data_IF_493656359434
#
_entry.id   IF_493656359434
#
_cell.length_a   1.000
_cell.length_b   1.000
_cell.length_c   1.000
_cell.angle_alpha   90.00
_cell.angle_beta   90.00
_cell.angle_gamma   90.00
#
_symmetry.space_group_name_H-M   'P 1'
#
loop_
_entity.id
_entity.type
_entity.pdbx_description
1 polymer ?
#
# COMPACT_ATOMS: atom_id res chain seq x y z
N UNK A 1 -16.49 71.13 -3.27
CA UNK A 1 -16.21 70.57 -2.02
C UNK A 1 -17.35 69.64 -2.27
N UNK A 2 -16.85 68.23 -1.38
CA UNK A 2 -17.32 67.32 -0.68
C UNK A 2 -18.60 67.00 -1.76
N UNK A 3 -18.83 65.78 -1.35
CA UNK A 3 -18.49 64.76 -1.27
C UNK A 3 -19.12 63.41 -1.57
N UNK A 4 -18.99 62.53 -3.15
CA UNK A 4 -20.52 61.31 -3.40
C UNK A 4 -19.67 60.22 -2.59
N UNK A 5 -20.41 59.61 -1.60
CA UNK A 5 -20.05 58.32 -0.81
C UNK A 5 -20.42 57.26 -1.67
N UNK A 6 -20.35 56.80 -2.88
CA UNK A 6 -20.07 56.01 -3.53
C UNK A 6 -19.42 54.25 -2.38
N UNK A 7 -20.48 53.77 -1.54
CA UNK A 7 -20.05 52.52 -0.68
C UNK A 7 -20.33 51.46 -2.27
N UNK A 8 -19.25 50.91 -2.55
CA UNK A 8 -18.98 50.41 -3.64
C UNK A 8 -18.17 48.90 -2.13
N UNK A 9 -19.54 47.94 -1.94
CA UNK A 9 -19.23 46.69 -1.24
C UNK A 9 -18.96 45.74 -2.17
N UNK A 10 -17.43 45.55 -2.00
CA UNK A 10 -16.53 44.24 -2.64
C UNK A 10 -16.88 43.29 -2.02
N UNK A 11 -18.00 42.56 -2.98
CA UNK A 11 -17.93 40.85 -2.28
C UNK A 11 -16.27 40.29 -2.77
N UNK A 12 -15.98 40.47 -1.95
CA UNK A 12 -14.50 39.61 -1.44
C UNK A 12 -15.52 37.82 -1.38
N UNK A 13 -15.99 37.63 -2.34
CA UNK A 13 -16.30 35.82 -1.77
C UNK A 13 -14.61 35.27 -2.37
N UNK A 14 -14.48 35.13 -0.05
CA UNK A 14 -13.21 34.24 -0.25
C UNK A 14 -13.88 33.02 -0.61
N UNK A 15 -13.42 32.41 -2.24
CA UNK A 15 -13.73 31.09 -2.50
C UNK A 15 -12.11 30.19 -1.59
N UNK A 16 -13.04 29.68 -0.81
CA UNK A 16 -12.59 28.30 -0.01
C UNK A 16 -12.50 28.22 -0.90
N UNK A 17 -11.34 27.58 -1.71
CA UNK A 17 -10.89 26.38 -2.13
C UNK A 17 -10.38 25.63 -1.40
N UNK A 18 -11.48 24.83 -0.72
CA UNK A 18 -11.00 23.12 -0.24
C UNK A 18 -9.70 22.53 -0.98
N UNK A 19 -8.97 23.21 -1.44
CA UNK A 19 -7.97 22.06 -1.82
C UNK A 19 -7.61 21.48 -0.31
N UNK A 20 -8.69 20.10 -0.66
CA UNK A 20 -8.32 18.76 -0.07
C UNK A 20 -6.99 18.07 -0.96
N UNK A 21 -6.00 18.38 -0.40
CA UNK A 21 -4.41 18.23 -1.10
C UNK A 21 -4.78 16.63 -1.27
N UNK A 22 -4.32 16.57 -2.74
CA UNK A 22 -4.67 14.95 -3.60
C UNK A 22 -3.11 14.60 -3.13
N UNK A 23 -3.71 13.03 -2.55
CA UNK A 23 -2.25 12.93 -2.10
C UNK A 23 -1.66 12.39 -3.14
N UNK A 24 -0.40 12.71 -3.25
CA UNK A 24 0.85 12.42 -4.72
C UNK A 24 0.39 11.16 -5.65
N UNK A 25 0.53 10.95 -6.65
CA UNK A 25 0.22 9.47 -7.45
C UNK A 25 1.65 8.90 -7.82
N UNK A 26 1.70 7.76 -8.11
CA UNK A 26 3.40 7.07 -8.14
C UNK A 26 4.37 7.74 -8.74
N UNK A 27 3.52 8.30 -9.86
CA UNK A 27 4.40 9.13 -10.99
C UNK A 27 5.22 10.17 -10.83
N UNK A 28 4.22 10.88 -9.62
CA UNK A 28 5.10 11.47 -8.65
C UNK A 28 6.49 11.42 -7.85
N UNK A 29 6.56 10.04 -7.80
CA UNK A 29 8.05 9.73 -7.03
C UNK A 29 9.21 9.53 -7.89
N UNK A 30 10.15 10.22 -7.82
CA UNK A 30 11.24 10.07 -8.30
C UNK A 30 11.95 8.29 -8.17
N UNK A 31 11.87 8.14 -6.92
CA UNK A 31 11.95 6.45 -6.58
C UNK A 31 11.87 5.74 -7.28
N UNK A 32 10.30 5.91 -7.32
CA UNK A 32 9.52 4.32 -8.16
C UNK A 32 10.09 4.78 -9.60
N UNK A 33 9.90 5.96 -10.18
CA UNK A 33 10.72 6.46 -11.76
C UNK A 33 12.05 5.98 -11.80
N UNK A 34 12.84 5.43 -10.71
CA UNK A 34 14.27 4.70 -11.30
C UNK A 34 14.13 3.27 -11.47
N UNK A 35 13.23 2.56 -11.28
CA UNK A 35 13.17 0.96 -10.94
C UNK A 35 11.79 0.74 -11.52
N UNK A 36 10.47 1.55 -12.42
CA UNK A 36 9.78 0.97 -12.85
C UNK A 36 9.19 2.46 -14.19
N UNK A 37 9.03 1.71 -15.56
CA UNK A 37 8.97 2.38 -16.44
C UNK A 37 7.58 2.94 -16.31
N UNK A 38 6.87 3.90 -17.11
CA UNK A 38 5.93 4.48 -17.02
C UNK A 38 4.76 3.47 -16.69
N UNK A 39 4.80 2.34 -18.13
CA UNK A 39 3.92 1.57 -18.11
C UNK A 39 3.55 0.55 -17.12
N UNK A 40 4.65 0.26 -16.55
CA UNK A 40 4.67 -0.78 -15.10
C UNK A 40 4.25 0.46 -13.55
N UNK A 41 4.46 1.77 -13.78
CA UNK A 41 4.13 2.40 -13.01
C UNK A 41 2.36 2.90 -12.84
N UNK A 42 1.80 2.68 -14.13
CA UNK A 42 0.34 2.56 -14.11
C UNK A 42 0.11 1.44 -13.61
N UNK A 43 0.28 -0.06 -13.71
CA UNK A 43 0.00 -1.00 -13.07
C UNK A 43 0.32 -1.08 -11.63
N UNK A 44 1.27 -0.15 -11.37
CA UNK A 44 1.37 -0.49 -10.08
C UNK A 44 0.34 0.80 -9.12
N UNK A 45 0.24 1.46 -10.08
CA UNK A 45 -1.13 2.58 -9.80
C UNK A 45 -2.13 1.95 -9.34
N UNK A 46 -2.71 0.88 -10.05
CA UNK A 46 -3.80 -0.28 -9.73
C UNK A 46 -3.93 -1.00 -8.45
N UNK A 47 -2.41 -1.36 -8.57
CA UNK A 47 -2.65 -1.71 -6.79
C UNK A 47 -2.74 -0.66 -5.47
N UNK A 48 -1.98 0.46 -5.72
CA UNK A 48 -1.88 1.47 -4.87
C UNK A 48 -3.51 1.71 -4.49
N UNK A 49 -3.95 2.18 -5.63
CA UNK A 49 -5.67 2.42 -5.72
C UNK A 49 -6.20 1.67 -5.71
N UNK A 50 -6.42 0.26 -5.66
CA UNK A 50 -6.69 -0.65 -5.15
C UNK A 50 -7.18 -1.28 -3.33
N UNK A 51 -5.48 -0.54 -2.91
CA UNK A 51 -5.63 -0.40 -1.71
C UNK A 51 -6.40 0.29 -0.72
N UNK A 52 -5.81 1.82 -1.82
CA UNK A 52 -6.69 3.23 -0.81
C UNK A 52 -8.26 3.32 -0.70
N UNK A 53 -8.57 2.56 -1.79
CA UNK A 53 -9.89 2.27 -1.76
C UNK A 53 -10.42 1.47 -1.12
N UNK A 54 -9.81 0.34 -0.61
CA UNK A 54 -10.25 -0.70 0.01
C UNK A 54 -10.43 0.11 2.03
N UNK A 55 -9.30 0.46 2.04
CA UNK A 55 -9.10 1.59 3.46
C UNK A 55 -10.18 2.24 3.61
N UNK A 56 -10.42 3.49 2.41
CA UNK A 56 -11.74 4.23 3.04
C UNK A 56 -13.00 3.89 2.75
N UNK A 57 -13.47 2.24 2.40
CA UNK A 57 -14.72 1.77 1.88
C UNK A 57 -15.47 2.41 1.01
N UNK A 58 -14.64 2.71 0.29
CA UNK A 58 -15.32 3.76 -0.66
C UNK A 58 -15.96 5.10 -0.39
N UNK A 59 -16.04 5.42 0.66
CA UNK A 59 -16.13 6.75 1.34
C UNK A 59 -15.20 7.82 0.79
N UNK A 60 -16.00 8.92 0.83
CA UNK A 60 -15.27 10.63 0.79
C UNK A 60 -14.50 10.80 1.98
N UNK A 61 -13.80 9.87 2.92
CA UNK A 61 -13.25 10.03 4.06
C UNK A 61 -11.80 10.65 3.43
N UNK A 62 -11.51 11.64 3.75
CA UNK A 62 -9.52 11.67 4.00
C UNK A 62 -8.88 10.71 3.53
N UNK A 63 -8.02 10.47 2.99
CA UNK A 63 -7.11 9.19 3.12
C UNK A 63 -6.28 8.97 4.37
N UNK A 64 -5.87 9.94 4.68
CA UNK A 64 -5.03 10.04 5.83
C UNK A 64 -5.71 9.95 6.97
N UNK A 65 -6.87 10.03 7.00
CA UNK A 65 -8.33 9.60 8.39
C UNK A 65 -8.22 7.98 7.67
N UNK A 66 -8.29 7.43 6.82
CA UNK A 66 -7.96 6.24 6.49
C UNK A 66 -7.11 5.02 6.80
N UNK A 67 -5.85 5.77 6.63
CA UNK A 67 -4.73 5.38 6.78
C UNK A 67 -4.77 4.95 8.43
N UNK A 68 -5.17 6.02 9.43
CA UNK A 68 -4.75 5.98 10.58
C UNK A 68 -6.09 5.29 11.18
N UNK A 69 -6.95 4.93 10.95
CA UNK A 69 -8.02 4.22 10.84
C UNK A 69 -7.94 2.85 10.93
N UNK A 70 -6.81 2.29 9.75
CA UNK A 70 -6.65 1.42 9.57
C UNK A 70 -5.49 0.80 10.53
N UNK A 71 -4.75 1.91 10.74
CA UNK A 71 -3.59 1.06 11.49
C UNK A 71 -3.72 0.86 12.97
N UNK A 72 -4.92 2.10 13.22
CA UNK A 72 -5.35 1.49 14.82
C UNK A 72 -6.07 0.32 14.95
N UNK A 73 -6.58 -0.27 14.04
CA UNK A 73 -6.88 -1.67 13.88
C UNK A 73 -6.45 -2.88 14.06
N UNK A 74 -4.78 -2.24 12.79
CA UNK A 74 -3.67 -3.55 12.96
C UNK A 74 -3.27 -3.43 14.07
N UNK A 75 -3.17 -2.35 14.58
CA UNK A 75 -2.26 -2.29 16.12
C UNK A 75 -3.35 -3.08 17.17
N UNK A 76 -4.51 -2.78 17.03
CA UNK A 76 -5.34 -3.48 18.12
C UNK A 76 -5.59 -4.60 17.87
N UNK A 77 -5.38 -5.36 16.66
CA UNK A 77 -5.47 -7.09 16.42
C UNK A 77 -3.96 -7.20 16.60
N UNK A 78 -2.74 -7.10 16.29
CA UNK A 78 -1.51 -7.31 16.74
C UNK A 78 -1.68 -7.43 18.08
N UNK A 79 -2.02 -6.89 19.03
CA UNK A 79 -2.05 -7.36 20.73
C UNK A 79 -2.56 -8.55 20.95
N UNK A 80 -4.06 -8.65 19.97
CA UNK A 80 -4.04 -10.54 20.45
C UNK A 80 -3.17 -11.36 19.59
N UNK A 81 -2.61 -10.93 18.34
CA UNK A 81 -1.91 -12.06 17.83
C UNK A 81 -2.27 -12.52 16.40
N UNK A 82 -3.82 -11.25 16.24
CA UNK A 82 -4.44 -11.81 15.03
C UNK A 82 -4.19 -10.97 13.95
N UNK A 83 -3.95 -11.05 12.57
CA UNK A 83 -4.25 -10.54 11.80
C UNK A 83 -4.97 -9.13 11.28
N UNK A 84 -5.11 -8.57 11.25
CA UNK A 84 -5.79 -7.43 10.56
C UNK A 84 -6.46 -7.49 8.98
N UNK A 85 -7.38 -8.43 8.58
CA UNK A 85 -7.77 -8.89 7.42
C UNK A 85 -9.37 -7.89 7.09
N UNK A 86 -9.00 -6.98 5.91
CA UNK A 86 -10.09 -6.66 5.53
C UNK A 86 -10.67 -6.99 4.03
N UNK A 87 -11.59 -6.88 3.56
CA UNK A 87 -12.65 -7.26 2.16
C UNK A 87 -12.54 -8.93 2.06
N UNK A 88 -13.31 -9.37 0.91
CA UNK A 88 -13.44 -10.27 0.20
C UNK A 88 -12.31 -10.57 -0.87
N UNK A 89 -11.27 -11.86 -0.53
CA UNK A 89 -10.75 -12.54 -1.43
C UNK A 89 -11.02 -12.28 -2.97
N UNK A 90 -12.06 -12.86 -3.37
CA UNK A 90 -12.37 -12.67 -4.92
C UNK A 90 -12.10 -11.08 -5.66
N UNK A 91 -11.93 -10.07 -4.73
CA UNK A 91 -11.60 -8.70 -5.14
C UNK A 91 -10.20 -8.54 -5.45
N UNK A 92 -9.44 -9.01 -4.61
CA UNK A 92 -7.87 -9.21 -4.48
C UNK A 92 -7.33 -10.24 -5.77
N UNK A 93 -8.27 -10.99 -6.20
CA UNK A 93 -8.04 -12.20 -7.04
C UNK A 93 -8.18 -12.01 -8.50
N UNK A 94 -9.20 -10.58 -8.18
CA UNK A 94 -9.73 -9.92 -9.77
C UNK A 94 -8.58 -8.76 -9.94
N UNK A 95 -7.80 -8.14 -9.02
CA UNK A 95 -6.79 -7.51 -9.15
C UNK A 95 -5.66 -8.24 -9.82
N UNK A 96 -5.56 -9.35 -9.44
CA UNK A 96 -4.32 -9.99 -9.91
C UNK A 96 -4.52 -10.00 -11.39
N UNK A 97 -5.72 -10.57 -11.77
CA UNK A 97 -6.01 -10.90 -13.07
C UNK A 97 -6.11 -10.05 -14.52
N UNK A 98 -6.45 -8.59 -13.64
CA UNK A 98 -6.31 -7.45 -14.32
C UNK A 98 -4.70 -6.74 -14.36
N UNK A 99 -3.86 -7.24 -13.71
CA UNK A 99 -2.25 -6.76 -13.83
C UNK A 99 -1.95 -7.29 -15.25
N UNK A 100 -0.85 -6.46 -15.42
CA UNK A 100 -0.03 -7.14 -16.34
C UNK A 100 1.29 -7.96 -15.77
N UNK A 101 1.30 -9.11 -16.51
CA UNK A 101 2.18 -10.69 -15.59
C UNK A 101 3.21 -9.85 -15.49
N UNK A 102 4.13 -9.37 -16.29
CA UNK A 102 5.38 -8.73 -16.15
C UNK A 102 5.50 -8.08 -14.45
N UNK A 103 4.96 -6.51 -14.54
CA UNK A 103 4.73 -6.46 -13.24
C UNK A 103 4.13 -6.97 -11.93
N UNK A 104 3.01 -8.06 -12.05
CA UNK A 104 3.12 -9.01 -11.35
C UNK A 104 4.14 -10.07 -10.63
N UNK A 105 5.02 -9.99 -11.29
CA UNK A 105 6.32 -11.06 -11.54
C UNK A 105 7.62 -10.48 -10.67
N UNK A 106 7.42 -8.97 -10.89
CA UNK A 106 8.64 -8.16 -10.67
C UNK A 106 8.06 -7.65 -9.36
N UNK A 107 7.07 -7.89 -8.79
CA UNK A 107 6.61 -7.96 -7.02
C UNK A 107 6.40 -8.81 -6.33
N UNK A 108 6.05 -10.33 -7.04
CA UNK A 108 5.14 -12.02 -6.74
C UNK A 108 5.87 -12.71 -7.20
N UNK A 109 5.60 -13.72 -6.54
CA UNK A 109 6.28 -15.15 -6.79
C UNK A 109 5.47 -16.59 -6.44
N UNK A 110 5.20 -17.22 -7.56
CA UNK A 110 4.39 -18.19 -6.80
C UNK A 110 4.97 -19.24 -6.14
N UNK A 111 4.87 -20.06 -4.95
CA UNK A 111 5.37 -21.13 -4.34
C UNK A 111 4.54 -22.22 -4.29
N UNK A 112 4.93 -22.87 -3.24
CA UNK A 112 3.79 -23.64 -2.57
C UNK A 112 3.97 -24.16 -1.13
N UNK A 113 2.84 -24.55 -0.61
CA UNK A 113 2.14 -24.73 0.82
C UNK A 113 1.64 -25.99 1.32
N UNK A 114 1.68 -26.13 2.22
CA UNK A 114 0.41 -27.27 2.99
C UNK A 114 0.04 -26.92 3.82
N UNK A 115 -1.22 -27.15 4.56
CA UNK A 115 -1.67 -27.04 5.19
C UNK A 115 -2.37 -28.56 5.61
N UNK A 116 -2.55 -29.09 7.70
CA UNK A 116 -2.65 -29.72 7.46
C UNK A 116 -4.36 -29.94 7.03
N UNK A 117 -5.23 -28.89 7.18
CA UNK A 117 -6.46 -29.09 6.64
C UNK A 117 -6.89 -29.29 5.21
N UNK A 118 -5.79 -29.43 4.53
CA UNK A 118 -6.43 -29.56 2.84
C UNK A 118 -5.55 -30.49 2.43
N UNK A 119 -4.66 -31.55 3.02
CA UNK A 119 -3.93 -32.73 2.64
C UNK A 119 -3.31 -32.73 1.29
N UNK A 120 -3.31 -31.54 0.48
CA UNK A 120 -3.05 -31.28 -0.60
C UNK A 120 -1.74 -29.99 -0.76
N UNK A 121 -1.37 -30.22 -1.78
CA UNK A 121 0.15 -29.03 -2.19
C UNK A 121 -0.77 -27.82 -2.31
N UNK A 122 -0.98 -26.60 -1.72
CA UNK A 122 -1.19 -25.58 -2.20
C UNK A 122 -0.45 -24.11 -2.93
N UNK A 123 -0.87 -23.75 -4.07
CA UNK A 123 -0.48 -22.38 -4.31
C UNK A 123 -0.33 -21.16 -3.36
N UNK A 124 0.67 -20.89 -3.19
CA UNK A 124 1.20 -19.85 -2.57
C UNK A 124 1.37 -18.42 -3.11
N UNK A 125 1.41 -17.37 -2.74
CA UNK A 125 2.16 -15.80 -3.36
C UNK A 125 3.10 -15.28 -2.35
N UNK A 126 3.99 -15.08 -2.18
CA UNK A 126 5.12 -14.15 -1.43
C UNK A 126 5.78 -13.14 -2.42
N UNK A 127 6.02 -12.50 -1.79
CA UNK A 127 6.99 -11.23 -2.38
C UNK A 127 8.57 -12.07 -3.50
N UNK A 128 8.68 -11.93 -4.66
CA UNK A 128 9.86 -12.19 -5.62
C UNK A 128 11.30 -11.34 -5.06
N UNK A 129 12.10 -11.89 -4.62
CA UNK A 129 12.99 -11.38 -3.83
C UNK A 129 13.93 -10.93 -5.26
N UNK A 130 13.90 -11.03 -6.35
CA UNK A 130 14.96 -10.82 -7.05
C UNK A 130 14.14 -9.88 -8.27
N UNK A 131 12.71 -9.53 -8.13
CA UNK A 131 11.93 -8.64 -8.74
C UNK A 131 12.33 -6.67 -8.68
N UNK A 132 12.37 -6.29 -9.46
CA UNK A 132 12.36 -4.68 -9.22
C UNK A 132 11.34 -4.29 -7.83
N UNK A 133 10.73 -4.79 -7.19
CA UNK A 133 9.97 -4.64 -5.88
C UNK A 133 11.44 -4.42 -4.79
N UNK A 134 12.23 -5.48 -5.23
CA UNK A 134 13.05 -5.94 -3.92
C UNK A 134 13.92 -4.48 -4.31
N UNK A 135 14.56 -3.79 -5.41
CA UNK A 135 15.56 -2.70 -5.68
C UNK A 135 14.78 -1.62 -5.53
N UNK A 136 13.67 -1.34 -5.32
CA UNK A 136 12.39 -0.39 -4.53
C UNK A 136 12.54 -0.44 -3.32
N UNK A 137 12.63 -1.50 -2.77
CA UNK A 137 12.69 -1.86 -0.97
C UNK A 137 14.31 -1.29 -1.17
N UNK A 138 15.09 -1.75 -1.73
CA UNK A 138 16.95 -1.00 -0.82
C UNK A 138 16.69 -0.12 -1.43
N UNK A 139 16.61 0.58 -1.94
CA UNK A 139 16.80 2.30 -2.62
C UNK A 139 15.71 3.20 -1.37
N UNK A 140 14.58 2.68 -1.03
CA UNK A 140 14.41 3.39 0.00
C UNK A 140 15.10 2.87 1.40
N UNK A 141 15.55 1.96 1.65
CA UNK A 141 16.48 1.79 3.02
C UNK A 141 17.60 2.47 2.98
N UNK A 142 18.06 3.16 2.23
CA UNK A 142 19.10 4.00 2.78
C UNK A 142 18.90 5.60 3.04
N UNK A 143 17.26 5.36 3.66
CA UNK A 143 16.69 6.58 4.11
C UNK A 143 15.66 6.75 4.46
N UNK A 144 15.29 5.39 4.74
CA UNK A 144 14.24 4.92 5.47
C UNK A 144 14.41 3.49 6.45
N UNK A 145 14.39 4.18 8.12
CA UNK A 145 15.31 2.82 8.66
C UNK A 145 14.14 1.03 8.81
N UNK A 146 12.61 2.34 8.73
CA UNK A 146 11.64 1.40 8.67
C UNK A 146 11.75 -0.31 7.63
N UNK A 147 11.77 0.34 6.60
CA UNK A 147 11.93 -0.23 5.01
C UNK A 147 13.44 -1.06 5.40
N UNK A 148 14.23 -0.10 5.26
CA UNK A 148 15.41 -0.95 5.54
C UNK A 148 15.80 -2.35 6.47
N UNK A 149 14.80 -2.20 7.77
CA UNK A 149 14.71 -3.52 8.54
C UNK A 149 13.87 -4.59 7.76
N UNK A 150 12.79 -3.98 6.93
CA UNK A 150 11.90 -4.93 6.24
C UNK A 150 12.42 -5.47 5.32
N UNK A 151 13.67 -4.86 4.59
CA UNK A 151 14.63 -5.08 3.53
C UNK A 151 15.39 -6.36 3.77
N UNK A 152 15.79 -6.15 5.01
CA UNK A 152 16.82 -7.39 5.25
C UNK A 152 16.19 -8.68 6.06
N UNK A 153 15.26 -7.76 6.33
CA UNK A 153 14.34 -9.55 7.11
C UNK A 153 13.70 -10.40 5.97
N UNK A 154 13.29 -9.39 4.62
CA UNK A 154 13.05 -10.20 3.33
C UNK A 154 14.01 -10.88 2.89
N UNK A 155 15.50 -11.17 2.45
CA UNK A 155 16.59 -11.52 2.27
C UNK A 155 17.06 -12.27 3.25
N UNK A 156 16.50 -12.06 4.03
CA UNK A 156 17.44 -13.64 5.32
C UNK A 156 15.74 -14.38 4.55
N UNK A 157 14.78 -14.20 5.13
CA UNK A 157 13.99 -15.38 4.54
C UNK A 157 12.83 -15.71 3.81
N UNK A 158 13.58 -14.94 2.33
CA UNK A 158 12.89 -14.62 1.07
C UNK A 158 11.39 -14.97 1.18
N UNK A 159 10.95 -14.26 2.04
CA UNK A 159 8.93 -14.01 2.34
C UNK A 159 8.77 -12.70 3.47
N UNK A 160 7.25 -12.82 3.42
CA UNK A 160 7.12 -12.07 4.88
C UNK A 160 6.95 -12.53 5.58
N UNK A 161 7.88 -12.54 7.06
CA UNK A 161 8.16 -12.93 8.29
C UNK A 161 7.49 -12.44 9.20
N UNK A 162 7.28 -12.80 10.37
CA UNK A 162 6.43 -11.97 11.50
C UNK A 162 6.51 -11.16 12.04
N UNK A 163 8.27 -10.91 12.37
CA UNK A 163 8.79 -9.55 12.67
C UNK A 163 8.38 -8.32 11.52
N UNK A 164 8.16 -8.62 10.21
CA UNK A 164 7.86 -7.73 9.02
C UNK A 164 6.84 -7.54 9.66
N UNK A 165 5.33 -8.20 10.11
CA UNK A 165 4.31 -7.81 10.36
C UNK A 165 4.32 -7.16 11.32
N UNK A 166 5.07 -7.55 12.22
CA UNK A 166 5.69 -6.90 13.77
C UNK A 166 5.67 -5.26 13.10
N UNK A 167 7.05 -5.30 12.53
CA UNK A 167 7.62 -3.64 12.03
C UNK A 167 5.92 -2.85 11.57
N UNK A 168 5.46 -3.54 10.72
CA UNK A 168 4.34 -2.55 10.27
C UNK A 168 3.41 -1.84 11.15
N UNK A 169 3.05 -2.74 11.67
CA UNK A 169 1.68 -2.88 12.74
C UNK A 169 2.54 -1.78 14.01
N UNK A 170 3.81 -1.84 14.81
CA UNK A 170 4.18 -1.22 15.85
C UNK A 170 4.78 -0.03 15.57
N UNK A 171 4.94 0.23 13.76
CA UNK A 171 6.09 1.40 13.05
C UNK A 171 4.91 1.77 12.72
N UNK A 172 3.73 1.79 12.07
CA UNK A 172 2.71 2.52 11.66
C UNK A 172 3.01 3.90 11.51
N UNK A 173 2.75 4.88 12.56
CA UNK A 173 3.22 6.10 13.16
C UNK A 173 4.28 6.47 12.10
N UNK A 174 5.63 5.95 12.42
CA UNK A 174 6.20 6.56 11.53
C UNK A 174 6.93 6.25 9.66
N UNK A 175 5.96 6.13 9.28
CA UNK A 175 5.48 5.85 7.72
C UNK A 175 4.88 6.89 7.62
N UNK A 176 5.89 7.57 6.48
CA UNK A 176 5.48 8.77 5.89
C UNK A 176 4.16 8.52 4.56
N UNK A 177 2.80 8.48 5.07
CA UNK A 177 2.35 8.08 3.95
C UNK A 177 1.89 9.04 2.80
N UNK A 178 2.72 10.25 3.29
CA UNK A 178 1.88 11.49 2.26
C UNK A 178 3.02 11.06 0.66
N UNK A 179 3.98 10.37 0.83
CA UNK A 179 4.88 9.72 0.35
C UNK A 179 4.34 8.17 -0.01
N UNK A 180 3.79 8.30 -1.70
CA UNK A 180 3.27 7.22 -2.41
C UNK A 180 3.89 6.10 -2.88
N UNK A 181 5.27 5.78 -2.50
CA UNK A 181 6.35 4.77 -2.50
C UNK A 181 6.41 4.06 -0.91
N UNK A 182 6.04 4.90 0.30
CA UNK A 182 5.80 4.13 1.55
C UNK A 182 4.35 3.55 0.91
N UNK A 183 3.23 3.98 0.60
CA UNK A 183 2.06 3.47 0.75
C UNK A 183 2.00 2.39 0.18
N UNK A 184 2.48 2.40 -1.45
CA UNK A 184 2.33 1.15 -2.37
C UNK A 184 3.33 -0.35 -1.52
N UNK A 185 4.57 0.08 -0.92
CA UNK A 185 4.91 -0.73 0.18
C UNK A 185 4.24 -1.86 1.22
N UNK A 186 3.18 -0.46 1.86
CA UNK A 186 2.48 -1.20 2.75
C UNK A 186 1.01 -2.02 2.26
N UNK A 187 0.72 -1.34 1.19
CA UNK A 187 -0.34 -1.99 0.13
C UNK A 187 0.24 -3.37 -0.28
N UNK A 188 1.42 -3.35 -1.07
CA UNK A 188 1.85 -4.47 -1.31
C UNK A 188 2.06 -6.02 0.02
N UNK A 189 2.64 -4.95 0.59
CA UNK A 189 2.59 -5.88 2.45
C UNK A 189 1.57 -6.65 2.38
N UNK A 190 0.04 -5.80 2.98
CA UNK A 190 -1.03 -6.24 3.71
C UNK A 190 -1.95 -7.20 2.28
N UNK A 191 -1.95 -6.84 0.89
CA UNK A 191 -2.79 -7.53 -0.14
C UNK A 191 -1.57 -8.99 -0.52
N UNK A 192 -0.54 -9.07 0.18
CA UNK A 192 0.69 -10.28 0.45
C UNK A 192 -0.09 -11.36 1.19
N UNK A 193 0.02 -10.47 2.70
CA UNK A 193 -0.98 -11.43 4.39
C UNK A 193 -2.01 -11.68 3.67
N UNK A 194 -2.72 -10.90 3.44
CA UNK A 194 -4.14 -11.46 3.07
C UNK A 194 -4.39 -12.40 1.88
N UNK A 195 -3.65 -12.35 1.04
CA UNK A 195 -3.59 -13.98 0.03
C UNK A 195 -3.01 -14.81 0.47
N UNK A 196 -1.92 -14.91 1.20
CA UNK A 196 -0.99 -16.04 2.24
C UNK A 196 -2.61 -16.36 3.08
N UNK A 197 -3.44 -16.13 3.34
CA UNK A 197 -4.34 -16.38 4.39
C UNK A 197 -5.58 -16.85 3.72
N UNK A 198 -5.99 -16.26 2.91
CA UNK A 198 -7.42 -16.81 2.06
C UNK A 198 -7.28 -18.00 1.03
N UNK A 199 -5.75 -17.78 0.31
CA UNK A 199 -5.86 -18.56 -0.97
C UNK A 199 -5.63 -20.35 -0.33
N UNK A 200 -6.55 -21.13 -1.07
CA UNK A 200 -6.73 -22.50 -0.94
C UNK A 200 -6.73 -23.11 -2.20
N UNK A 201 -5.96 -22.68 -3.29
CA UNK A 201 -5.99 -23.27 -4.82
C UNK A 201 -4.76 -24.34 -4.43
N UNK A 202 -5.44 -25.57 -5.00
CA UNK A 202 -4.32 -26.43 -5.36
C UNK A 202 -3.17 -26.00 -6.21
N UNK A 203 -1.85 -26.55 -6.08
CA UNK A 203 -1.04 -26.81 -7.44
C UNK A 203 -0.69 -26.74 -8.46
#
# INVERSE_FOLDING_TARGET
>A
MNQAFIIFLFFISLGYCNAQSEFPKLESSDVISRHFSIQEIKELQKILDFFDNELCEKTSKDLAECYESFFSKVLKESETGDVYIKHPYSEQNRLYTELDTVVFNEIWAFGKTWTHDVGDTLKYIDLNTQGSFQLLLKDIAKYNEGIKYYHEALLAVHGISPSMVGNIAYKASSYDISKPEIRLIIAIHYITLYDQFFRKEPY
#
